data_IF_564968085541
#
_entry.id   IF_564968085541
#
_cell.length_a   1.000
_cell.length_b   1.000
_cell.length_c   1.000
_cell.angle_alpha   90.00
_cell.angle_beta   90.00
_cell.angle_gamma   90.00
#
_symmetry.space_group_name_H-M   'P 1'
#
loop_
_entity.id
_entity.type
_entity.pdbx_description
1 polymer ?
#
# COMPACT_ATOMS: atom_id res chain seq x y z
N UNK A 1 5.90 20.59 -16.51
CA UNK A 1 6.27 19.47 -16.14
C UNK A 1 5.71 18.68 -14.96
N UNK A 2 6.18 19.35 -13.62
CA UNK A 2 5.99 18.55 -12.42
C UNK A 2 4.33 18.11 -12.14
N UNK A 3 2.95 18.45 -12.41
CA UNK A 3 1.68 18.65 -12.41
C UNK A 3 1.17 17.27 -12.88
N UNK A 4 1.80 17.02 -14.12
CA UNK A 4 1.58 15.46 -14.37
C UNK A 4 1.87 14.43 -13.77
N UNK A 5 3.34 14.43 -13.19
CA UNK A 5 4.10 13.33 -12.45
C UNK A 5 2.94 13.38 -11.49
N UNK A 6 2.77 14.42 -10.70
CA UNK A 6 2.18 14.41 -9.26
C UNK A 6 0.83 13.17 -9.59
N UNK A 7 -0.40 14.06 -10.14
CA UNK A 7 -1.24 13.08 -10.73
C UNK A 7 -1.01 11.70 -10.86
N UNK A 8 0.02 11.24 -11.86
CA UNK A 8 0.26 9.53 -12.21
C UNK A 8 0.92 9.13 -10.77
N UNK A 9 1.57 10.03 -10.16
CA UNK A 9 2.05 9.07 -9.07
C UNK A 9 0.61 8.96 -7.78
N UNK A 10 0.03 9.77 -7.79
CA UNK A 10 -1.33 9.86 -6.67
C UNK A 10 -2.17 8.28 -7.60
N UNK A 11 -2.34 8.24 -8.52
CA UNK A 11 -3.38 6.89 -9.31
C UNK A 11 -2.28 6.02 -9.25
N UNK A 12 -1.23 6.08 -9.33
CA UNK A 12 -0.56 4.33 -8.62
C UNK A 12 -0.90 4.29 -7.47
N UNK A 13 -0.50 5.12 -6.33
CA UNK A 13 -0.84 4.87 -4.96
C UNK A 13 -2.16 4.41 -4.34
N UNK A 14 -3.28 5.06 -5.53
CA UNK A 14 -4.63 5.07 -5.07
C UNK A 14 -5.14 3.83 -5.50
N UNK A 15 -4.24 2.95 -6.73
CA UNK A 15 -4.58 1.37 -7.26
C UNK A 15 -3.90 0.52 -5.79
N UNK A 16 -3.27 0.71 -5.51
CA UNK A 16 -2.38 0.29 -4.40
C UNK A 16 -3.14 0.21 -3.05
N UNK A 17 -3.48 1.13 -2.66
CA UNK A 17 -4.66 1.51 -1.37
C UNK A 17 -5.87 0.56 -1.64
N UNK A 18 -6.52 0.74 -2.99
CA UNK A 18 -7.77 -0.27 -2.94
C UNK A 18 -7.33 -1.65 -3.10
N UNK A 19 -6.02 -2.13 -4.08
CA UNK A 19 -5.73 -3.43 -3.78
C UNK A 19 -6.02 -3.74 -2.05
N UNK A 20 -4.83 -3.33 -1.36
CA UNK A 20 -4.73 -3.45 0.47
C UNK A 20 -6.17 -3.92 0.77
N UNK A 21 -7.16 -2.73 0.51
CA UNK A 21 -8.22 -3.24 0.92
C UNK A 21 -9.20 -4.35 0.43
N UNK A 22 -8.53 -4.57 -0.79
CA UNK A 22 -9.46 -5.75 -1.35
C UNK A 22 -9.18 -7.10 -0.90
N UNK A 23 -8.18 -6.89 -0.42
CA UNK A 23 -7.30 -8.00 0.29
C UNK A 23 -7.47 -8.18 1.93
N UNK A 24 -7.78 -6.88 2.18
CA UNK A 24 -8.36 -7.31 4.11
C UNK A 24 -9.92 -7.82 4.09
N UNK A 25 -10.49 -7.37 3.18
CA UNK A 25 -11.92 -7.83 3.05
C UNK A 25 -12.40 -9.31 2.80
N UNK A 26 -13.37 -9.55 3.78
CA UNK A 26 -13.42 -11.04 4.27
C UNK A 26 -13.58 -12.12 2.68
N UNK A 27 -13.54 -11.52 1.82
CA UNK A 27 -13.43 -11.95 0.45
C UNK A 27 -12.42 -12.96 -0.22
N UNK A 28 -11.00 -12.32 0.91
CA UNK A 28 -9.98 -13.45 0.77
C UNK A 28 -10.26 -14.40 0.26
N UNK A 29 -10.87 -15.27 0.48
CA UNK A 29 -11.60 -16.54 -0.42
C UNK A 29 -11.93 -16.16 -1.79
N UNK A 30 -12.14 -15.42 -2.31
CA UNK A 30 -12.89 -14.96 -3.82
C UNK A 30 -11.30 -14.49 -4.22
N UNK A 31 -10.88 -14.65 -5.67
CA UNK A 31 -10.10 -14.44 -6.78
C UNK A 31 -10.18 -12.97 -6.65
N UNK A 32 -9.61 -11.97 -6.15
CA UNK A 32 -9.05 -10.80 -6.50
C UNK A 32 -8.95 -11.19 -7.98
N UNK A 33 -9.69 -10.18 -8.84
CA UNK A 33 -9.77 -10.17 -10.40
C UNK A 33 -9.13 -8.43 -10.88
N UNK A 34 -8.22 -8.51 -11.34
CA UNK A 34 -7.24 -7.21 -11.98
C UNK A 34 -9.13 -6.24 -12.78
N UNK A 35 -10.14 -6.67 -13.08
CA UNK A 35 -11.29 -6.43 -13.34
C UNK A 35 -12.15 -5.68 -12.12
N UNK A 36 -12.07 -6.67 -11.54
CA UNK A 36 -12.86 -5.73 -9.62
C UNK A 36 -11.72 -4.72 -9.31
N UNK A 37 -10.51 -4.68 -9.07
CA UNK A 37 -9.83 -3.56 -8.93
C UNK A 37 -9.65 -2.92 -9.83
N UNK A 38 -10.21 -2.85 -11.18
CA UNK A 38 -9.99 -1.52 -11.92
C UNK A 38 -11.43 -1.22 -11.61
N UNK A 39 -12.46 -1.57 -11.79
CA UNK A 39 -13.62 -1.24 -11.31
C UNK A 39 -14.02 -0.40 -9.96
N UNK A 40 -13.39 -0.66 -9.06
CA UNK A 40 -12.78 0.13 -7.18
C UNK A 40 -12.53 1.13 -7.50
N UNK A 41 -11.58 0.98 -8.05
CA UNK A 41 -10.95 2.60 -8.91
C UNK A 41 -11.09 3.24 -9.71
N UNK A 42 -12.71 2.90 -10.47
CA UNK A 42 -12.82 3.74 -11.69
C UNK A 42 -11.95 4.12 -12.92
N UNK A 43 -11.24 2.64 -13.59
CA UNK A 43 -10.30 2.62 -14.57
C UNK A 43 -11.02 1.55 -15.40
N UNK A 44 -10.64 1.41 -16.42
CA UNK A 44 -10.63 0.24 -17.57
C UNK A 44 -9.44 -0.33 -17.24
N UNK A 45 -9.52 -2.06 -17.33
CA UNK A 45 -8.36 -2.83 -16.91
C UNK A 45 -7.29 -2.43 -17.79
N UNK A 46 -7.58 -2.52 -18.94
CA UNK A 46 -6.43 -1.94 -19.68
C UNK A 46 -5.67 -0.66 -19.60
N UNK A 47 -6.38 0.12 -18.86
CA UNK A 47 -5.39 1.88 -18.67
C UNK A 47 -4.71 0.73 -17.23
N UNK A 48 -5.79 0.26 -16.32
CA UNK A 48 -4.30 -0.42 -14.50
C UNK A 48 -3.48 -1.09 -15.44
N UNK A 49 -3.66 -1.69 -16.61
CA UNK A 49 -2.06 -2.70 -16.97
C UNK A 49 -0.74 -1.47 -17.78
N UNK A 50 -1.39 -0.07 -17.70
CA UNK A 50 -0.50 0.85 -17.89
C UNK A 50 0.57 1.48 -17.14
N UNK A 51 -0.46 1.19 -15.66
CA UNK A 51 0.18 1.50 -14.46
C UNK A 51 1.44 0.14 -13.50
N UNK A 52 0.83 -1.03 -14.52
CA UNK A 52 1.82 -2.23 -13.37
C UNK A 52 1.25 -3.34 -14.92
N UNK A 53 2.97 -3.56 -15.43
CA UNK A 53 3.14 -4.02 -16.53
C UNK A 53 2.16 -6.00 -16.54
N UNK A 54 2.05 -6.25 -14.94
CA UNK A 54 1.50 -7.93 -14.96
C UNK A 54 1.40 -7.82 -13.15
N UNK A 55 0.09 -8.59 -13.12
CA UNK A 55 -0.53 -9.25 -11.90
C UNK A 55 0.92 -8.90 -10.96
N UNK A 56 1.77 -9.86 -11.37
CA UNK A 56 3.17 -10.04 -10.08
C UNK A 56 3.86 -8.51 -9.68
N UNK A 57 4.00 -7.84 -10.42
CA UNK A 57 4.31 -6.03 -10.89
C UNK A 57 3.06 -5.47 -9.85
N UNK A 58 2.08 -5.88 -9.74
CA UNK A 58 1.41 -5.09 -8.96
C UNK A 58 1.43 -5.11 -7.69
N UNK A 59 1.64 -6.58 -7.30
CA UNK A 59 1.78 -7.23 -5.77
C UNK A 59 3.01 -6.46 -5.26
N UNK A 60 4.35 -6.79 -6.09
CA UNK A 60 5.33 -6.55 -5.90
C UNK A 60 5.39 -5.06 -5.47
N UNK A 61 5.10 -4.38 -6.41
CA UNK A 61 4.63 -2.40 -5.78
C UNK A 61 3.91 -2.23 -4.83
N UNK A 62 2.79 -3.34 -4.27
CA UNK A 62 2.20 -3.59 -3.17
C UNK A 62 3.05 -3.12 -2.01
N UNK A 63 4.02 -4.14 -1.94
CA UNK A 63 5.17 -4.61 -1.06
C UNK A 63 5.85 -3.24 -0.77
N UNK A 64 7.00 -3.18 -2.41
CA UNK A 64 7.21 -1.68 -1.96
C UNK A 64 6.66 -0.81 -1.16
N UNK A 65 5.20 -0.77 -1.17
CA UNK A 65 4.69 0.96 -1.05
C UNK A 65 4.31 0.57 0.62
N UNK A 66 3.97 -0.43 1.11
CA UNK A 66 4.11 -1.02 2.34
C UNK A 66 5.06 -0.71 3.12
N UNK A 67 6.11 -1.19 2.63
CA UNK A 67 7.76 -1.14 2.97
C UNK A 67 8.18 0.48 2.98
N UNK A 68 8.19 1.10 2.29
CA UNK A 68 8.04 2.39 2.67
C UNK A 68 7.78 3.15 2.98
N UNK A 69 5.98 2.47 3.48
CA UNK A 69 5.38 3.24 4.38
C UNK A 69 5.70 3.07 5.76
N UNK A 70 5.48 1.92 5.95
CA UNK A 70 6.84 1.45 7.50
C UNK A 70 7.90 2.35 7.85
N UNK A 71 8.89 1.86 6.65
CA UNK A 71 10.41 2.89 6.40
C UNK A 71 10.31 4.19 7.24
N UNK A 72 9.19 5.21 6.15
CA UNK A 72 9.68 6.30 6.34
C UNK A 72 8.87 6.76 8.07
N UNK A 73 7.82 5.90 8.53
CA UNK A 73 7.11 5.59 9.87
C UNK A 73 8.34 5.52 11.04
N UNK A 74 9.16 4.35 10.62
CA UNK A 74 10.20 3.88 11.18
C UNK A 74 10.97 4.97 11.50
N UNK A 75 11.61 5.93 10.60
CA UNK A 75 12.52 7.06 10.65
C UNK A 75 11.72 7.96 11.63
N UNK A 76 10.99 8.11 11.35
CA UNK A 76 10.54 9.42 12.07
C UNK A 76 10.35 8.85 13.64
N UNK A 77 9.94 8.06 13.88
CA UNK A 77 9.99 7.52 15.42
C UNK A 77 11.48 7.67 15.85
N UNK A 78 12.84 6.74 14.94
CA UNK A 78 14.31 7.16 15.05
C UNK A 78 14.36 8.15 15.27
N UNK A 79 13.91 9.67 14.88
CA UNK A 79 14.49 11.41 14.72
C UNK A 79 13.73 11.78 15.99
N UNK A 80 12.16 11.36 16.44
CA UNK A 80 11.73 12.23 17.46
C UNK A 80 11.71 11.54 18.51
N UNK A 81 12.13 10.09 18.88
CA UNK A 81 12.03 9.16 20.26
C UNK A 81 14.02 9.39 19.98
N UNK A 82 14.18 9.70 21.49
CA UNK A 82 16.13 9.03 21.59
C UNK A 82 15.67 7.79 22.32
N UNK A 83 14.96 7.61 23.50
CA UNK A 83 15.08 6.61 24.33
C UNK A 83 15.32 5.22 23.15
N UNK A 84 16.21 4.07 23.63
CA UNK A 84 15.90 3.39 22.81
C UNK A 84 14.91 1.93 22.83
N UNK A 85 14.64 1.97 24.25
CA UNK A 85 13.45 0.62 24.80
C UNK A 85 11.88 1.54 24.23
N UNK A 86 11.69 3.21 24.49
CA UNK A 86 10.66 3.57 24.02
C UNK A 86 10.58 3.41 22.12
N UNK A 87 11.89 3.48 21.41
CA UNK A 87 11.86 3.46 20.18
C UNK A 87 11.37 2.13 19.83
N UNK A 88 11.83 0.72 20.20
CA UNK A 88 11.28 -0.29 20.28
C UNK A 88 9.84 -0.66 20.16
N UNK A 89 9.45 -0.30 21.20
CA UNK A 89 8.13 -0.20 21.54
C UNK A 89 7.20 0.75 20.77
N UNK A 90 7.57 1.72 20.24
CA UNK A 90 7.05 2.28 19.43
C UNK A 90 6.88 1.52 18.17
N UNK A 91 8.03 1.24 17.38
CA UNK A 91 8.46 0.35 16.23
C UNK A 91 7.29 -0.96 16.14
N UNK A 92 7.64 -1.74 17.66
CA UNK A 92 6.61 -2.55 17.50
C UNK A 92 4.96 -2.63 17.43
N UNK A 93 4.59 -1.53 18.06
CA UNK A 93 3.08 -1.14 18.76
C UNK A 93 2.72 -0.34 16.50
N UNK A 94 3.62 -0.09 15.95
CA UNK A 94 3.42 0.35 14.39
C UNK A 94 3.34 -0.56 13.53
N UNK A 95 4.41 -2.08 13.81
CA UNK A 95 3.98 -2.98 13.16
C UNK A 95 2.78 -3.93 13.79
N UNK A 96 2.39 -4.18 14.95
CA UNK A 96 1.29 -4.45 15.63
C UNK A 96 0.00 -3.54 14.52
N UNK A 97 0.04 -2.78 14.98
CA UNK A 97 -1.10 -1.54 14.44
C UNK A 97 -1.51 -1.55 12.77
N UNK A 98 -0.30 -1.73 12.40
CA UNK A 98 -0.75 -1.90 10.71
C UNK A 98 -0.91 -3.72 10.04
N UNK A 99 -0.46 -4.31 10.91
CA UNK A 99 -0.87 -5.62 10.65
C UNK A 99 -2.38 -5.62 11.16
N UNK A 100 -2.94 -5.31 12.08
CA UNK A 100 -4.24 -5.33 12.40
C UNK A 100 -5.16 -4.68 11.35
N UNK A 101 -4.88 -3.90 10.76
CA UNK A 101 -5.47 -2.83 9.68
C UNK A 101 -5.68 -3.32 8.48
N UNK A 102 -4.49 -4.70 8.30
CA UNK A 102 -4.43 -5.29 6.96
C UNK A 102 -5.54 -6.82 7.34
N UNK A 103 -6.21 -7.05 8.77
CA UNK A 103 -6.16 -8.39 9.11
C UNK A 103 -7.36 -8.50 9.38
N UNK A 104 -7.88 -6.63 10.14
CA UNK A 104 -9.60 -6.59 9.95
C UNK A 104 -10.35 -5.65 9.66
#
# INVERSE_FOLDING_TARGET
MAEKQTAKRNRREEILQSLALMLESSDGSQRITTAKLAASVGVSEAALYRHFPSKTRMFDSLIEFIEDSLITRINLILKDEKDTTARLRLIVLLLLGFGERILA
#
